data_IF_823674274123
#
_entry.id   IF_823674274123
#
_cell.length_a   1.000
_cell.length_b   1.000
_cell.length_c   1.000
_cell.angle_alpha   90.00
_cell.angle_beta   90.00
_cell.angle_gamma   90.00
#
_symmetry.space_group_name_H-M   'P 1'
#
loop_
_entity.id
_entity.type
_entity.pdbx_description
1 polymer ?
#
# COMPACT_ATOMS: atom_id res chain seq x y z
N UNK A 1 -13.18 -8.89 -17.00
CA UNK A 1 -13.13 -9.81 -15.47
C UNK A 1 -11.68 -9.31 -15.03
N UNK A 2 -11.57 -8.68 -14.35
CA UNK A 2 -10.20 -8.02 -13.30
C UNK A 2 -9.47 -9.39 -13.00
N UNK A 3 -8.05 -9.18 -12.75
CA UNK A 3 -7.37 -10.00 -12.26
C UNK A 3 -7.07 -9.72 -10.99
N UNK A 4 -7.88 -11.57 -10.06
CA UNK A 4 -7.57 -11.74 -8.69
C UNK A 4 -6.58 -12.03 -8.50
N UNK A 5 -5.68 -11.76 -7.61
CA UNK A 5 -4.52 -12.28 -7.12
C UNK A 5 -4.75 -12.83 -5.26
N UNK A 6 -3.85 -13.47 -5.30
CA UNK A 6 -3.41 -14.29 -3.94
C UNK A 6 -3.25 -12.72 -3.10
N UNK A 7 -3.63 -13.38 -1.65
CA UNK A 7 -3.01 -12.46 -0.56
C UNK A 7 -1.18 -12.25 -0.21
N UNK A 8 -0.96 -13.92 -0.67
CA UNK A 8 0.47 -13.87 -0.49
C UNK A 8 1.21 -13.09 -1.39
N UNK A 9 0.47 -13.55 -2.68
CA UNK A 9 1.15 -12.89 -3.75
C UNK A 9 1.84 -11.25 -3.74
N UNK A 10 0.79 -10.69 -3.13
CA UNK A 10 0.06 -9.17 -3.18
C UNK A 10 1.40 -8.46 -1.73
N UNK A 11 1.31 -9.62 -0.78
CA UNK A 11 2.19 -9.48 0.11
C UNK A 11 3.73 -9.59 -0.12
N UNK A 12 4.01 -10.87 -1.01
CA UNK A 12 5.43 -10.76 -1.75
C UNK A 12 6.06 -9.59 -2.78
N UNK A 13 4.88 -8.71 -3.50
CA UNK A 13 4.47 -7.64 -4.69
C UNK A 13 5.62 -6.75 -3.22
N UNK A 14 4.37 -6.39 -2.52
CA UNK A 14 4.18 -5.18 -1.65
C UNK A 14 5.96 -5.41 -0.85
N UNK A 15 6.22 -6.63 -0.22
CA UNK A 15 7.40 -6.57 0.50
C UNK A 15 8.88 -6.17 -0.62
N UNK A 16 8.87 -6.66 -2.05
CA UNK A 16 10.06 -6.72 -2.96
C UNK A 16 10.06 -5.12 -3.23
N UNK A 17 9.19 -4.25 -3.44
CA UNK A 17 8.76 -2.87 -3.69
C UNK A 17 9.84 -2.31 -2.29
N UNK A 18 8.90 -2.75 -1.25
CA UNK A 18 9.69 -1.98 0.01
C UNK A 18 11.43 -1.85 0.13
N UNK A 19 11.65 -2.89 -0.42
CA UNK A 19 13.26 -3.25 -0.55
C UNK A 19 14.54 -2.41 -1.23
N UNK A 20 13.54 -1.59 -2.28
CA UNK A 20 14.19 -0.57 -2.84
C UNK A 20 14.38 0.68 -1.82
N UNK A 21 13.87 0.67 -0.32
CA UNK A 21 13.51 2.02 0.36
C UNK A 21 15.28 1.75 0.89
N UNK A 22 15.71 2.97 1.50
CA UNK A 22 16.47 2.88 1.70
C UNK A 22 16.93 3.02 3.25
N UNK A 23 15.87 1.73 3.99
CA UNK A 23 16.00 1.04 5.59
C UNK A 23 16.45 0.22 5.45
N UNK A 24 17.69 0.32 6.52
CA UNK A 24 18.55 -0.94 6.71
C UNK A 24 17.34 -2.49 6.95
N UNK A 25 17.88 -3.51 6.12
CA UNK A 25 16.82 -4.66 6.67
C UNK A 25 18.36 -5.55 6.69
N UNK A 26 17.95 -6.08 8.17
CA UNK A 26 19.13 -7.08 8.88
C UNK A 26 18.37 -8.89 8.52
N UNK A 27 17.71 -8.67 7.94
CA UNK A 27 17.55 -10.23 7.68
C UNK A 27 17.90 -10.61 6.33
N UNK A 28 19.03 -12.01 6.76
CA UNK A 28 19.83 -12.61 5.70
C UNK A 28 19.17 -13.27 4.82
N UNK A 29 17.92 -13.48 4.73
CA UNK A 29 16.83 -13.91 3.69
C UNK A 29 16.72 -13.28 2.71
N UNK A 30 16.73 -11.67 3.43
CA UNK A 30 15.91 -10.44 2.17
C UNK A 30 17.34 -9.44 1.13
N UNK A 31 18.33 -9.87 2.12
CA UNK A 31 19.46 -9.33 1.26
C UNK A 31 20.30 -9.76 -0.04
N UNK A 32 19.70 -10.68 -0.59
CA UNK A 32 19.84 -11.32 -1.74
C UNK A 32 18.99 -10.85 -2.66
N UNK A 33 17.44 -10.62 -2.08
CA UNK A 33 16.52 -9.94 -3.04
C UNK A 33 16.66 -8.72 -2.97
N UNK A 34 17.22 -8.20 -1.82
CA UNK A 34 17.45 -6.54 -2.20
C UNK A 34 18.34 -6.13 -2.74
N UNK A 35 19.63 -7.16 -3.39
CA UNK A 35 20.37 -6.58 -4.54
C UNK A 35 19.83 -6.78 -5.73
N UNK A 36 19.20 -8.43 -5.74
CA UNK A 36 18.30 -8.50 -7.15
C UNK A 36 16.94 -7.26 -7.25
N UNK A 37 16.55 -6.59 -6.31
CA UNK A 37 15.65 -5.47 -6.62
C UNK A 37 16.32 -4.00 -6.57
N UNK A 38 17.32 -3.73 -6.21
CA UNK A 38 18.30 -2.70 -6.62
C UNK A 38 18.88 -3.05 -8.44
N UNK A 39 19.34 -4.15 -8.46
CA UNK A 39 19.32 -4.44 -10.26
C UNK A 39 17.89 -4.20 -10.94
N UNK A 40 16.82 -4.17 -10.18
CA UNK A 40 15.76 -3.97 -11.22
C UNK A 40 15.36 -5.14 -11.81
N UNK A 41 15.21 -6.39 -11.20
CA UNK A 41 14.89 -7.69 -11.17
C UNK A 41 13.64 -7.68 -11.76
N UNK A 42 12.88 -7.83 -12.55
CA UNK A 42 11.38 -7.71 -12.82
C UNK A 42 10.68 -8.78 -10.99
N UNK A 43 10.08 -8.19 -10.49
CA UNK A 43 9.31 -9.56 -9.45
C UNK A 43 8.72 -10.74 -10.43
N UNK A 44 8.38 -10.93 -11.24
CA UNK A 44 7.84 -11.92 -11.78
C UNK A 44 8.95 -12.48 -12.59
N UNK A 45 10.53 -12.09 -12.52
CA UNK A 45 11.86 -13.34 -12.57
C UNK A 45 12.55 -13.90 -11.89
N UNK A 46 11.38 -13.51 -10.40
CA UNK A 46 11.87 -14.41 -9.36
C UNK A 46 11.51 -15.72 -8.67
N UNK A 47 12.20 -16.59 -8.19
CA UNK A 47 11.60 -17.92 -8.16
C UNK A 47 10.24 -18.06 -7.45
N UNK A 48 9.91 -19.33 -7.62
CA UNK A 48 8.79 -19.21 -6.28
C UNK A 48 9.25 -19.11 -4.87
N UNK A 49 10.53 -19.82 -4.82
CA UNK A 49 10.94 -20.05 -3.57
C UNK A 49 11.28 -18.51 -3.01
N UNK A 50 11.35 -17.51 -3.78
CA UNK A 50 12.05 -16.56 -2.74
C UNK A 50 10.64 -15.11 -3.16
N UNK A 51 9.36 -15.94 -3.79
CA UNK A 51 8.09 -15.19 -3.52
C UNK A 51 7.62 -15.86 -2.14
N UNK A 52 8.03 -16.74 -1.92
CA UNK A 52 7.66 -17.40 -0.94
C UNK A 52 8.56 -16.72 0.51
N UNK A 53 9.37 -16.46 0.24
CA UNK A 53 10.66 -15.73 1.31
C UNK A 53 9.90 -14.77 1.52
N UNK A 54 9.70 -13.61 0.31
CA UNK A 54 8.86 -12.18 0.50
C UNK A 54 7.37 -12.55 1.46
N UNK A 55 6.74 -13.04 1.12
CA UNK A 55 5.42 -13.28 1.36
C UNK A 55 5.30 -13.66 2.80
N UNK A 56 6.66 -13.89 3.60
CA UNK A 56 6.93 -14.73 4.52
C UNK A 56 7.66 -13.23 5.53
N UNK A 57 8.48 -12.61 4.46
CA UNK A 57 9.06 -11.05 5.79
C UNK A 57 8.30 -10.20 5.30
N UNK A 58 7.56 -9.57 4.94
CA UNK A 58 6.60 -8.66 4.62
C UNK A 58 6.15 -7.80 5.64
N UNK A 59 6.18 -8.26 6.94
CA UNK A 59 5.53 -7.87 7.78
C UNK A 59 6.96 -7.24 8.71
N UNK A 60 8.04 -7.99 8.52
CA UNK A 60 9.53 -7.70 9.21
C UNK A 60 10.12 -6.36 8.55
N UNK A 61 9.57 -6.21 7.21
CA UNK A 61 10.24 -5.76 6.19
C UNK A 61 10.04 -4.16 6.86
N UNK A 62 8.64 -3.66 7.06
CA UNK A 62 8.30 -2.46 7.76
C UNK A 62 7.90 -2.53 9.11
N UNK A 63 7.53 -3.11 9.45
CA UNK A 63 7.58 -3.21 11.38
C UNK A 63 6.80 -2.87 11.74
N UNK A 64 4.94 -2.21 11.00
CA UNK A 64 3.83 -1.62 11.13
C UNK A 64 2.98 -2.91 11.01
N UNK A 65 2.51 -2.97 13.04
CA UNK A 65 1.35 -3.82 13.32
C UNK A 65 0.18 -3.41 11.92
N UNK A 66 -0.36 -2.18 12.17
CA UNK A 66 -1.39 -2.08 11.43
C UNK A 66 -1.37 -2.69 10.04
N UNK A 67 -0.45 -3.04 9.59
CA UNK A 67 -0.18 -3.84 8.15
C UNK A 67 -0.79 -5.63 8.66
N UNK A 68 -0.31 -5.69 9.43
CA UNK A 68 -0.51 -7.51 9.84
C UNK A 68 -2.49 -7.29 10.22
N UNK A 69 -2.97 -5.98 11.20
CA UNK A 69 -3.88 -6.08 11.04
C UNK A 69 -5.22 -6.00 9.69
N UNK A 70 -4.40 -4.99 8.88
CA UNK A 70 -4.85 -4.36 7.76
C UNK A 70 -4.84 -5.90 6.53
N UNK A 71 -4.10 -6.68 6.71
CA UNK A 71 -4.26 -7.97 5.80
C UNK A 71 -5.36 -9.02 6.74
N UNK A 72 -5.62 -9.34 7.60
CA UNK A 72 -6.00 -10.06 8.66
C UNK A 72 -7.79 -10.51 8.00
N UNK A 73 -7.69 -12.10 7.77
CA UNK A 73 -8.69 -12.89 7.06
C UNK A 73 -8.92 -12.14 5.65
N UNK A 74 -7.70 -11.84 5.01
CA UNK A 74 -8.16 -11.52 3.41
C UNK A 74 -7.20 -12.80 2.87
N UNK A 75 -7.64 -13.26 1.48
CA UNK A 75 -7.62 -14.78 1.26
C UNK A 75 -6.53 -13.89 -0.29
N UNK A 76 -7.41 -13.25 -1.16
CA UNK A 76 -7.16 -12.18 -2.25
C UNK A 76 -7.56 -10.96 -2.20
N UNK A 77 -7.06 -10.24 -3.31
CA UNK A 77 -7.14 -9.06 -3.90
C UNK A 77 -7.83 -8.83 -5.01
N UNK A 78 -8.52 -7.86 -5.68
CA UNK A 78 -8.69 -7.91 -6.99
C UNK A 78 -7.99 -6.42 -6.98
N UNK A 79 -7.61 -6.51 -8.63
CA UNK A 79 -6.74 -5.12 -9.29
C UNK A 79 -7.80 -4.46 -9.67
N UNK A 80 -8.16 -3.17 -9.04
CA UNK A 80 -8.92 -2.63 -9.38
C UNK A 80 -8.45 -0.76 -10.08
N UNK A 81 -9.06 -0.27 -11.13
CA UNK A 81 -9.22 1.14 -11.45
C UNK A 81 -10.00 1.99 -10.26
N UNK A 82 -9.68 2.68 -9.62
CA UNK A 82 -10.29 3.47 -8.96
C UNK A 82 -10.26 5.20 -9.67
N UNK A 83 -11.26 5.76 -9.13
CA UNK A 83 -11.72 7.22 -9.68
C UNK A 83 -11.06 8.07 -8.39
N UNK A 84 -10.96 9.14 -8.50
CA UNK A 84 -10.78 9.90 -7.22
C UNK A 84 -12.15 10.05 -6.00
N UNK A 85 -13.00 9.85 -6.60
CA UNK A 85 -14.13 9.69 -5.54
C UNK A 85 -14.29 8.35 -4.82
N UNK A 86 -13.52 7.44 -5.69
CA UNK A 86 -13.26 6.04 -4.77
C UNK A 86 -12.36 6.03 -3.53
N UNK A 87 -11.03 6.85 -4.24
CA UNK A 87 -10.36 6.94 -3.17
C UNK A 87 -10.39 7.88 -2.32
N UNK A 88 -11.11 9.00 -2.39
CA UNK A 88 -11.91 9.69 -1.00
C UNK A 88 -12.36 9.18 -0.03
N UNK A 89 -13.11 8.29 -0.66
CA UNK A 89 -14.12 7.16 0.81
C UNK A 89 -13.43 6.49 1.08
N UNK A 90 -11.86 5.97 0.93
CA UNK A 90 -11.20 5.07 1.35
C UNK A 90 -10.81 5.47 3.00
N UNK A 91 -10.54 4.77 3.71
CA UNK A 91 -10.09 5.81 5.18
C UNK A 91 -8.28 5.66 5.03
N UNK A 92 -7.63 6.37 5.99
CA UNK A 92 -6.85 6.47 6.37
C UNK A 92 -5.95 5.56 7.71
N UNK A 93 -4.41 5.28 7.73
CA UNK A 93 -4.54 4.76 8.60
C UNK A 93 -4.39 5.57 10.25
N UNK A 94 -4.58 4.88 10.82
CA UNK A 94 -4.83 5.57 12.55
C UNK A 94 -3.43 6.45 12.66
N UNK A 95 -2.20 6.28 12.57
CA UNK A 95 -0.77 7.12 12.16
C UNK A 95 -1.27 8.68 11.80
N UNK A 96 -2.18 8.80 10.34
CA UNK A 96 -2.42 9.57 9.99
C UNK A 96 -3.23 10.37 10.10
N UNK A 97 -4.42 9.57 10.76
CA UNK A 97 -5.84 10.59 11.36
C UNK A 97 -5.27 11.26 12.81
N UNK A 98 -4.33 10.23 13.44
CA UNK A 98 -3.54 11.22 14.51
C UNK A 98 -2.97 12.55 14.29
N UNK A 99 -2.30 12.43 13.24
CA UNK A 99 -1.42 13.65 12.73
C UNK A 99 -2.65 15.05 12.35
N UNK A 100 -3.38 14.81 12.39
CA UNK A 100 -4.37 15.96 12.17
C UNK A 100 -5.39 15.96 13.35
N UNK A 101 -5.30 14.95 14.28
CA UNK A 101 -6.08 15.36 15.32
C UNK A 101 -7.10 14.33 15.51
N UNK A 102 -7.68 13.53 14.29
CA UNK A 102 -8.95 12.90 14.72
C UNK A 102 -8.59 11.72 16.05
N UNK A 103 -9.48 11.80 16.23
CA UNK A 103 -9.84 10.68 17.07
C UNK A 103 -10.36 9.68 16.86
N UNK A 104 -11.51 9.30 15.83
CA UNK A 104 -12.05 8.29 15.02
C UNK A 104 -11.69 8.20 13.62
N UNK A 105 -11.89 7.38 13.05
CA UNK A 105 -11.86 6.94 11.69
C UNK A 105 -11.79 8.03 11.12
N UNK A 106 -10.90 8.56 9.98
CA UNK A 106 -11.07 9.53 9.02
C UNK A 106 -11.26 9.19 7.57
N UNK A 107 -11.75 9.64 6.61
CA UNK A 107 -11.73 9.12 5.04
C UNK A 107 -9.78 9.90 4.67
N UNK A 108 -9.93 9.36 3.60
CA UNK A 108 -8.56 9.91 2.62
C UNK A 108 -9.28 11.41 2.43
N UNK A 109 -9.82 12.27 1.76
CA UNK A 109 -10.29 13.29 1.87
C UNK A 109 -10.45 14.18 3.03
N UNK A 110 -11.06 13.61 3.83
CA UNK A 110 -11.24 14.77 5.01
C UNK A 110 -9.65 14.70 5.71
N UNK A 111 -8.41 13.65 5.63
CA UNK A 111 -7.20 13.77 5.34
C UNK A 111 -6.73 15.04 4.78
N UNK A 112 -6.86 14.63 3.81
CA UNK A 112 -6.30 15.92 2.99
C UNK A 112 -6.55 17.36 3.15
N UNK A 113 -8.02 17.43 3.54
CA UNK A 113 -8.86 18.63 3.68
C UNK A 113 -8.18 19.33 5.22
N UNK A 114 -7.67 18.59 6.24
CA UNK A 114 -6.89 18.78 7.25
C UNK A 114 -5.88 19.92 7.47
N UNK A 115 -5.33 19.79 6.04
CA UNK A 115 -3.82 20.04 5.92
C UNK A 115 -2.88 19.88 6.26
N UNK A 116 -2.74 18.15 6.60
CA UNK A 116 -1.54 17.77 7.36
C UNK A 116 -0.36 17.53 6.44
N UNK A 117 -0.27 18.00 5.29
CA UNK A 117 0.53 18.26 4.17
C UNK A 117 1.71 19.55 4.66
N UNK A 118 1.56 20.51 5.81
CA UNK A 118 1.80 21.30 6.10
C UNK A 118 2.88 20.99 7.20
N UNK A 119 2.52 20.07 8.00
CA UNK A 119 3.15 19.61 8.91
C UNK A 119 3.59 17.75 9.13
N UNK A 120 3.63 17.41 7.65
CA UNK A 120 4.52 16.63 7.02
C UNK A 120 5.94 16.88 7.23
N UNK A 121 6.61 15.82 8.22
CA UNK A 121 8.23 16.49 8.09
C UNK A 121 8.71 16.39 6.95
N UNK A 122 10.03 17.64 6.52
CA UNK A 122 10.83 17.97 5.51
C UNK A 122 11.12 16.21 4.76
N UNK A 123 11.30 15.61 5.23
CA UNK A 123 11.25 13.82 5.04
C UNK A 123 9.95 14.11 3.63
N UNK A 124 9.21 13.15 4.73
CA UNK A 124 7.43 13.57 3.39
C UNK A 124 7.33 14.62 2.27
N UNK A 125 7.48 15.85 2.81
CA UNK A 125 7.34 17.21 2.01
C UNK A 125 7.86 16.97 0.80
N UNK A 126 9.37 16.50 1.26
CA UNK A 126 10.18 16.11 -0.58
C UNK A 126 9.70 14.89 -1.34
N UNK A 127 9.23 13.66 -0.89
CA UNK A 127 8.02 13.01 -1.56
C UNK A 127 7.44 13.81 -2.29
N UNK A 128 6.24 14.51 -1.36
CA UNK A 128 4.99 15.01 -2.44
C UNK A 128 5.43 16.25 -3.58
N UNK A 129 7.20 16.72 -3.18
CA UNK A 129 7.44 17.44 -4.38
C UNK A 129 8.36 16.99 -5.04
N UNK A 130 9.34 16.40 -4.37
CA UNK A 130 10.31 15.51 -5.34
C UNK A 130 10.41 14.53 -6.47
N UNK A 131 9.49 14.76 -7.26
CA UNK A 131 9.17 13.78 -8.50
C UNK A 131 10.54 12.14 -8.59
N UNK A 132 11.07 12.03 -6.92
CA UNK A 132 12.32 11.02 -6.89
C UNK A 132 11.01 9.33 -7.14
N UNK A 133 12.09 8.44 -7.83
CA UNK A 133 11.40 7.13 -8.53
C UNK A 133 11.51 6.15 -6.95
N UNK A 134 10.65 6.58 -6.05
CA UNK A 134 10.89 5.34 -4.98
C UNK A 134 9.85 4.46 -4.86
N UNK A 135 9.37 4.38 -5.71
CA UNK A 135 8.79 2.98 -6.52
C UNK A 135 8.61 2.51 -8.03
N UNK A 136 9.02 1.67 -8.16
CA UNK A 136 8.96 1.18 -9.70
C UNK A 136 7.15 1.89 -10.40
N UNK A 137 7.23 2.81 -11.60
CA UNK A 137 6.66 3.26 -12.29
C UNK A 137 5.35 2.24 -12.24
N UNK A 138 4.36 2.06 -11.53
CA UNK A 138 2.99 1.27 -11.85
C UNK A 138 2.69 0.20 -10.69
N UNK A 139 3.61 0.16 -9.60
CA UNK A 139 3.10 -0.55 -8.50
C UNK A 139 1.39 0.28 -7.84
N UNK A 140 0.23 -1.02 -7.67
CA UNK A 140 -0.39 -0.58 -7.37
C UNK A 140 -0.85 -0.11 -5.86
N UNK A 141 -1.98 0.70 -5.79
CA UNK A 141 -1.49 1.28 -4.22
C UNK A 141 -2.65 -0.20 -3.29
N UNK A 142 -2.12 -0.11 -2.13
CA UNK A 142 -2.69 -1.53 -1.50
C UNK A 142 -3.87 -0.69 -0.19
N UNK A 143 -5.09 -1.07 -0.66
CA UNK A 143 -6.42 -0.82 0.91
C UNK A 143 -6.21 -2.86 1.06
N UNK A 144 -6.38 -2.14 2.52
CA UNK A 144 -7.00 -3.31 3.25
C UNK A 144 -7.94 -3.00 4.28
N UNK A 145 -8.04 -3.87 5.25
CA UNK A 145 -9.60 -3.96 6.31
C UNK A 145 -9.14 -3.37 7.70
N UNK A 146 -9.38 -2.10 7.92
CA UNK A 146 -9.32 -2.00 9.46
C UNK A 146 -10.43 -1.96 10.21
N UNK A 147 -10.79 -2.23 11.42
CA UNK A 147 -12.25 -2.03 12.07
C UNK A 147 -13.49 -2.91 11.07
N UNK A 148 -12.84 -3.39 10.13
CA UNK A 148 -14.08 -3.63 9.17
C UNK A 148 -14.20 -2.47 7.72
N UNK A 149 -13.56 -1.11 8.02
CA UNK A 149 -13.55 -0.28 6.73
C UNK A 149 -12.32 -0.48 6.12
N UNK A 150 -13.03 -0.16 4.27
CA UNK A 150 -11.75 -0.03 3.74
C UNK A 150 -10.58 1.16 3.36
N UNK A 151 -9.51 0.42 4.24
CA UNK A 151 -8.27 1.16 4.66
C UNK A 151 -7.22 1.68 2.98
N UNK A 152 -6.79 2.74 2.73
CA UNK A 152 -5.57 2.38 2.46
C UNK A 152 -4.36 2.15 3.79
N UNK A 153 -4.02 1.15 3.25
CA UNK A 153 -2.38 0.70 3.58
C UNK A 153 -1.44 1.28 3.26
N UNK A 154 -1.10 1.42 1.99
CA UNK A 154 -0.09 1.54 1.42
C UNK A 154 -0.20 2.71 -0.27
N UNK A 155 0.89 3.23 -0.43
CA UNK A 155 0.85 4.29 -1.83
C UNK A 155 0.21 5.43 -1.83
N UNK A 156 0.86 6.23 0.09
CA UNK A 156 -0.05 7.31 0.48
C UNK A 156 0.51 8.33 -0.51
N UNK A 157 1.79 8.48 -0.69
CA UNK A 157 2.51 9.78 -1.27
C UNK A 157 2.31 9.48 -3.36
N UNK A 158 1.66 8.68 -3.84
CA UNK A 158 1.24 8.15 -4.77
C UNK A 158 0.12 8.64 -5.00
N UNK A 159 -1.39 8.01 -3.93
CA UNK A 159 -2.74 9.13 -3.77
C UNK A 159 -2.72 10.24 -3.65
N UNK A 160 -1.58 10.63 -2.83
CA UNK A 160 -1.73 12.64 -3.10
C UNK A 160 -1.32 12.86 -3.99
N UNK A 161 -0.49 12.22 -4.60
CA UNK A 161 0.01 12.76 -5.93
C UNK A 161 -0.84 13.03 -7.30
N UNK A 162 -1.90 11.59 -6.80
CA UNK A 162 -3.15 11.74 -8.06
C UNK A 162 -4.05 12.23 -7.50
N UNK A 163 -4.30 12.32 -6.32
CA UNK A 163 -5.52 13.53 -6.02
C UNK A 163 -5.01 15.05 -6.47
N UNK A 164 -3.83 15.38 -6.34
CA UNK A 164 -3.64 16.93 -6.62
C UNK A 164 -3.60 17.04 -8.50
N UNK A 165 -3.06 15.96 -9.20
CA UNK A 165 -2.71 16.53 -11.13
C UNK A 165 -3.59 15.59 -11.44
N UNK A 166 -4.36 14.34 -10.97
CA UNK A 166 -4.94 13.74 -11.90
C UNK A 166 -6.29 14.59 -12.24
N UNK A 167 -6.26 14.16 -13.78
CA UNK A 167 -8.05 15.28 -14.09
C UNK A 167 -8.95 13.97 -13.89
N UNK A 168 -10.52 14.42 -14.56
CA UNK A 168 -11.77 13.99 -13.80
C UNK A 168 -11.71 12.76 -14.21
N UNK A 169 -11.11 12.28 -15.12
CA UNK A 169 -11.86 11.29 -15.70
C UNK A 169 -10.84 9.96 -15.35
N UNK A 170 -9.24 10.31 -14.57
CA UNK A 170 -8.00 9.63 -14.32
C UNK A 170 -8.13 8.62 -13.13
N UNK A 171 -7.79 7.35 -13.04
CA UNK A 171 -7.66 6.43 -12.66
C UNK A 171 -6.59 6.19 -12.03
N UNK A 172 -6.72 5.32 -10.72
CA UNK A 172 -5.74 5.09 -10.09
C UNK A 172 -5.51 3.41 -9.69
N UNK A 173 -4.43 2.36 -9.96
CA UNK A 173 -4.58 1.03 -9.95
C UNK A 173 -4.79 0.68 -8.11
N UNK A 174 -5.55 -0.25 -7.87
CA UNK A 174 -5.19 -0.44 -6.51
C UNK A 174 -5.70 -2.06 -6.18
N UNK A 175 -5.22 -2.53 -5.44
CA UNK A 175 -5.39 -3.96 -4.98
C UNK A 175 -6.59 -3.51 -3.65
N UNK A 176 -6.81 -4.16 -4.15
CA UNK A 176 -8.52 -4.19 -2.94
C UNK A 176 -9.02 -5.19 -2.48
N UNK A 177 -9.62 -5.73 -1.08
CA UNK A 177 -9.40 -7.05 -0.44
C UNK A 177 -10.76 -7.54 -1.23
N UNK A 178 -10.80 -9.05 -2.07
CA UNK A 178 -12.21 -9.80 -1.85
C UNK A 178 -13.05 -9.65 -0.58
N UNK A 179 -14.11 -9.48 -0.85
CA UNK A 179 -14.67 -9.64 0.53
C UNK A 179 -15.41 -11.34 -0.08
N UNK A 180 -15.24 -12.08 0.53
CA UNK A 180 -15.81 -13.41 0.55
C UNK A 180 -17.16 -12.93 1.16
N UNK A 181 -18.33 -13.11 0.54
CA UNK A 181 -19.80 -13.06 1.33
C UNK A 181 -19.39 -14.25 1.94
N UNK A 182 -19.41 -13.84 3.19
CA UNK A 182 -20.21 -15.18 4.05
C UNK A 182 -21.24 -15.88 3.86
N UNK A 183 -21.15 -17.00 3.70
CA UNK A 183 -22.89 -17.36 2.95
C UNK A 183 -23.13 -17.64 4.23
N UNK A 184 -24.24 -17.32 4.62
CA UNK A 184 -24.97 -17.45 5.80
C UNK A 184 -25.70 -18.90 5.24
N UNK A 185 -25.50 -19.87 5.66
CA UNK A 185 -26.19 -21.02 5.49
C UNK A 185 -27.59 -20.87 6.61
N UNK A 186 -28.65 -20.69 6.24
CA UNK A 186 -29.70 -20.59 7.22
C UNK A 186 -30.02 -22.36 7.77
#
# INVERSE_FOLDING_TARGET
MEPVVSAEEVRARWAYSELLSDRPYNDPSVQELKKKALERVPFEDLTAEEHGVLAQAWYRVRGVPTFIHGFAGITSFQLADWSREQLAASYVIPYFAHEVGAQEPITFEQWIEAEPIRSLEPGHARYATSGAPHSPQGEPLLVGRLAGLPTLLDGYHRAVRFWKRAGPTATLLIYVPCVEVAQTTR
#
